data_IF_513048849780
#
_entry.id   IF_513048849780
#
_cell.length_a   1.000
_cell.length_b   1.000
_cell.length_c   1.000
_cell.angle_alpha   90.00
_cell.angle_beta   90.00
_cell.angle_gamma   90.00
#
_symmetry.space_group_name_H-M   'P 1'
#
loop_
_entity.id
_entity.type
_entity.pdbx_description
1 polymer ?
#
# COMPACT_ATOMS: atom_id res chain seq x y z
N UNK A 1 15.33 3.11 -14.35
CA UNK A 1 14.60 1.87 -15.17
C UNK A 1 15.86 1.21 -15.82
N UNK A 2 16.89 1.85 -15.87
CA UNK A 2 17.68 0.77 -16.03
C UNK A 2 18.22 -1.10 -15.71
N UNK A 3 17.72 -0.50 -13.73
CA UNK A 3 17.94 -1.71 -13.15
C UNK A 3 16.44 -3.08 -13.17
N UNK A 4 15.54 -2.65 -14.14
CA UNK A 4 14.64 -3.73 -14.68
C UNK A 4 15.11 -3.87 -16.08
N UNK A 5 16.14 -3.71 -16.93
CA UNK A 5 15.90 -4.04 -18.52
C UNK A 5 16.51 -5.60 -18.60
N UNK A 6 15.49 -5.82 -19.04
CA UNK A 6 15.70 -7.51 -19.24
C UNK A 6 15.14 -8.25 -18.59
N UNK A 7 14.43 -8.03 -17.29
CA UNK A 7 14.07 -8.48 -15.93
C UNK A 7 12.71 -9.12 -16.51
N UNK A 8 12.59 -10.17 -15.08
CA UNK A 8 10.93 -10.81 -15.05
C UNK A 8 10.31 -10.22 -13.78
N UNK A 9 8.86 -9.51 -13.88
CA UNK A 9 8.25 -8.78 -12.85
C UNK A 9 7.00 -9.71 -12.44
N UNK A 10 7.00 -10.51 -11.32
CA UNK A 10 5.89 -10.45 -11.10
C UNK A 10 5.48 -10.14 -9.89
N UNK A 11 3.66 -9.74 -10.00
CA UNK A 11 2.88 -9.20 -9.53
C UNK A 11 1.57 -9.96 -9.26
N UNK A 12 1.52 -10.15 -7.65
CA UNK A 12 0.86 -11.05 -6.83
C UNK A 12 -0.39 -10.45 -6.67
N UNK A 13 -1.92 -10.43 -6.54
CA UNK A 13 -2.65 -9.33 -7.09
C UNK A 13 -2.63 -8.29 -7.82
N UNK A 14 -2.30 -9.33 -9.29
CA UNK A 14 -2.19 -8.04 -10.25
C UNK A 14 -3.27 -7.32 -10.91
N UNK A 15 -4.11 -8.05 -10.84
CA UNK A 15 -5.49 -7.77 -11.25
C UNK A 15 -6.55 -6.49 -10.19
N UNK A 16 -5.51 -6.36 -8.89
CA UNK A 16 -6.34 -5.32 -8.41
C UNK A 16 -5.61 -3.87 -9.10
N UNK A 17 -6.30 -2.71 -8.11
CA UNK A 17 -5.87 -1.43 -8.41
C UNK A 17 -4.58 -0.98 -8.41
N UNK A 18 -3.79 -1.53 -7.96
CA UNK A 18 -2.32 -1.16 -7.19
C UNK A 18 -1.68 -1.82 -8.40
N UNK A 19 -1.97 -3.48 -8.18
CA UNK A 19 -1.14 -4.04 -9.32
C UNK A 19 -1.10 -3.66 -11.13
N UNK A 20 -2.39 -3.11 -11.63
CA UNK A 20 -2.45 -2.61 -12.51
C UNK A 20 -1.52 -1.12 -12.38
N UNK A 21 -1.66 -0.46 -11.63
CA UNK A 21 -1.11 0.52 -11.44
C UNK A 21 0.46 0.69 -11.83
N UNK A 22 1.27 -0.66 -10.99
CA UNK A 22 2.74 -0.97 -11.06
C UNK A 22 2.71 -1.77 -12.42
N UNK A 23 1.28 -2.26 -13.43
CA UNK A 23 1.97 -2.94 -14.68
C UNK A 23 1.99 -2.11 -15.32
N UNK A 24 0.99 -0.68 -15.56
CA UNK A 24 1.20 0.48 -16.32
C UNK A 24 2.20 0.96 -16.18
N UNK A 25 3.00 1.00 -15.32
CA UNK A 25 4.26 1.92 -15.22
C UNK A 25 5.61 1.03 -15.97
N UNK A 26 5.40 -0.25 -15.76
CA UNK A 26 6.52 -0.83 -16.89
C UNK A 26 6.05 -1.41 -17.85
N UNK A 27 4.94 -1.39 -18.36
CA UNK A 27 4.65 -1.50 -20.11
C UNK A 27 5.48 -0.81 -21.00
N UNK A 28 5.54 0.07 -20.30
CA UNK A 28 6.75 1.27 -21.70
C UNK A 28 8.18 1.15 -21.03
N UNK A 29 8.43 -0.20 -20.21
CA UNK A 29 9.72 0.09 -19.62
C UNK A 29 10.62 -0.93 -20.59
N UNK A 30 11.75 -1.20 -20.37
CA UNK A 30 13.10 -2.02 -21.46
C UNK A 30 12.58 -3.66 -20.14
N UNK A 31 11.65 -3.45 -19.44
CA UNK A 31 11.19 -5.09 -19.09
C UNK A 31 11.30 -6.30 -20.10
N UNK A 32 11.56 -7.44 -19.80
CA UNK A 32 11.31 -7.91 -20.97
C UNK A 32 9.83 -8.88 -20.60
N UNK A 33 9.47 -9.14 -19.23
CA UNK A 33 8.08 -9.51 -18.80
C UNK A 33 7.20 -9.40 -17.45
N UNK A 34 6.52 -9.19 -17.86
CA UNK A 34 5.21 -9.06 -16.59
C UNK A 34 4.41 -9.96 -16.32
N UNK A 35 4.21 -10.52 -14.85
CA UNK A 35 3.49 -11.97 -14.66
C UNK A 35 2.38 -11.54 -13.90
N UNK A 36 1.01 -11.82 -14.14
CA UNK A 36 -0.17 -10.80 -13.20
C UNK A 36 -0.82 -12.52 -12.81
N UNK A 37 -0.23 -12.20 -11.60
CA UNK A 37 -1.09 -13.48 -10.72
C UNK A 37 -1.96 -13.36 -9.82
N UNK A 38 -3.01 -14.07 -10.00
CA UNK A 38 -4.47 -13.63 -9.11
C UNK A 38 -5.57 -14.93 -9.01
N UNK A 39 -6.18 -14.64 -8.84
CA UNK A 39 -7.40 -15.75 -8.44
C UNK A 39 -8.06 -15.21 -9.51
N UNK A 40 -8.58 -14.07 -9.86
CA UNK A 40 -9.92 -13.79 -10.51
C UNK A 40 -8.99 -13.97 -12.06
N UNK A 41 -10.09 -14.95 -12.55
CA UNK A 41 -9.71 -15.60 -13.91
C UNK A 41 -10.59 -14.73 -14.77
N UNK A 42 -11.74 -14.31 -14.39
CA UNK A 42 -12.69 -12.97 -15.23
C UNK A 42 -11.79 -11.65 -15.63
N UNK A 43 -11.10 -10.86 -14.48
CA UNK A 43 -10.41 -9.72 -14.47
C UNK A 43 -8.80 -9.91 -15.39
N UNK A 44 -8.69 -11.53 -15.11
CA UNK A 44 -7.57 -11.40 -16.29
C UNK A 44 -7.72 -11.57 -17.52
N UNK A 45 -8.42 -11.98 -17.68
CA UNK A 45 -8.84 -12.39 -19.61
C UNK A 45 -9.53 -10.92 -19.61
N UNK A 46 -10.34 -9.57 -19.23
CA UNK A 46 -10.67 -8.48 -19.03
C UNK A 46 -9.36 -7.89 -19.50
N UNK A 47 -8.35 -7.87 -18.39
CA UNK A 47 -6.56 -7.42 -18.74
C UNK A 47 -5.86 -7.96 -20.24
N UNK A 48 -6.23 -9.22 -20.39
CA UNK A 48 -5.47 -9.78 -21.09
C UNK A 48 -6.10 -8.62 -22.83
N UNK A 49 -7.52 -8.78 -22.88
CA UNK A 49 -8.61 -8.52 -24.25
C UNK A 49 -7.69 -6.82 -24.28
N UNK A 50 -7.69 -6.15 -23.28
CA UNK A 50 -7.35 -4.63 -22.99
C UNK A 50 -5.97 -4.71 -23.67
N UNK A 51 -5.43 -5.02 -22.65
CA UNK A 51 -3.87 -4.88 -22.97
C UNK A 51 -3.23 -5.03 -24.32
N UNK A 52 -3.62 -6.65 -24.78
CA UNK A 52 -2.80 -7.35 -25.95
C UNK A 52 -1.09 -6.70 -26.18
N UNK A 53 -0.70 -6.94 -25.37
CA UNK A 53 0.86 -6.64 -24.85
C UNK A 53 1.32 -8.19 -24.74
N UNK A 54 2.43 -7.96 -25.45
CA UNK A 54 3.06 -9.75 -25.38
C UNK A 54 4.20 -10.24 -24.52
N UNK A 55 4.66 -9.05 -23.64
CA UNK A 55 5.19 -8.64 -22.38
C UNK A 55 4.23 -9.24 -21.09
N UNK A 56 3.16 -9.36 -21.14
CA UNK A 56 2.25 -9.69 -19.90
C UNK A 56 1.82 -10.93 -19.66
N UNK A 57 2.23 -12.07 -19.24
CA UNK A 57 1.52 -13.32 -18.94
C UNK A 57 1.39 -13.08 -17.87
N UNK A 58 -0.67 -14.25 -18.34
CA UNK A 58 -1.19 -14.18 -17.13
C UNK A 58 -1.29 -15.82 -16.29
N UNK A 59 -1.22 -15.43 -15.38
CA UNK A 59 -1.18 -16.76 -14.44
C UNK A 59 -2.48 -16.87 -13.06
N UNK A 60 -3.18 -17.88 -13.11
CA UNK A 60 -4.18 -18.15 -12.55
C UNK A 60 -3.57 -18.72 -11.29
N UNK A 61 -3.90 -18.18 -10.07
CA UNK A 61 -3.24 -18.96 -8.51
C UNK A 61 -3.71 -17.92 -7.62
N UNK A 62 -3.59 -19.00 -6.24
CA UNK A 62 -3.44 -18.62 -4.83
C UNK A 62 -2.56 -18.54 -4.47
N UNK A 63 -2.18 -17.04 -3.28
CA UNK A 63 -1.05 -17.34 -2.73
C UNK A 63 -1.18 -17.86 -1.48
N UNK A 64 -2.43 -18.62 -1.16
CA UNK A 64 -2.57 -19.58 -0.32
C UNK A 64 -2.21 -20.89 -0.37
N UNK A 65 -1.71 -21.07 -1.72
CA UNK A 65 -1.43 -22.42 -2.13
C UNK A 65 -0.29 -22.15 -2.44
N UNK A 66 1.45 -22.73 -1.84
CA UNK A 66 2.41 -22.91 -1.81
C UNK A 66 3.11 -23.61 -3.61
N UNK A 67 2.03 -24.35 -3.77
CA UNK A 67 2.09 -25.17 -5.18
C UNK A 67 1.99 -24.13 -6.44
N UNK A 68 0.70 -23.24 -5.99
CA UNK A 68 0.56 -22.63 -6.97
C UNK A 68 1.47 -21.24 -7.57
N UNK A 69 2.11 -20.83 -6.00
CA UNK A 69 2.92 -19.75 -5.97
C UNK A 69 4.08 -20.29 -6.32
N UNK A 70 4.86 -21.45 -6.00
CA UNK A 70 5.91 -21.94 -6.96
C UNK A 70 5.71 -21.75 -8.63
N UNK A 71 4.85 -22.84 -8.80
CA UNK A 71 4.44 -22.71 -10.54
C UNK A 71 4.51 -21.60 -11.08
N UNK A 72 4.73 -20.31 -10.68
CA UNK A 72 4.85 -19.31 -11.12
C UNK A 72 6.29 -18.18 -10.84
N UNK A 73 7.43 -19.06 -10.16
CA UNK A 73 8.35 -18.52 -10.06
C UNK A 73 9.92 -18.17 -11.10
N UNK A 74 9.67 -19.73 -11.62
CA UNK A 74 10.99 -19.83 -12.33
C UNK A 74 11.23 -18.56 -13.54
N UNK A 75 12.47 -18.13 -12.90
CA UNK A 75 13.05 -16.68 -13.59
C UNK A 75 13.03 -15.84 -13.31
N UNK A 76 11.72 -15.32 -11.92
CA UNK A 76 11.65 -14.04 -11.49
C UNK A 76 12.66 -13.33 -11.11
N UNK A 77 12.73 -12.48 -11.41
CA UNK A 77 13.79 -11.53 -10.83
C UNK A 77 13.34 -10.64 -9.58
N UNK A 78 12.03 -9.69 -9.98
CA UNK A 78 11.48 -8.60 -9.00
C UNK A 78 9.95 -9.48 -8.75
N UNK A 79 9.92 -9.28 -7.45
CA UNK A 79 8.06 -9.74 -7.38
C UNK A 79 7.56 -8.15 -6.36
N UNK A 80 6.64 -7.90 -6.73
CA UNK A 80 5.44 -6.88 -6.01
C UNK A 80 4.43 -7.45 -5.41
N UNK A 81 3.93 -8.22 -4.31
CA UNK A 81 3.03 -8.50 -3.64
C UNK A 81 2.28 -7.87 -3.16
N UNK A 82 1.25 -7.89 -3.97
CA UNK A 82 0.16 -6.96 -3.52
C UNK A 82 -1.47 -7.59 -3.35
N UNK A 83 -1.24 -9.07 -3.31
CA UNK A 83 -2.34 -9.95 -3.05
C UNK A 83 -2.39 -10.00 -1.52
N UNK A 84 -3.63 -9.01 -1.20
CA UNK A 84 -4.32 -9.28 0.12
C UNK A 84 -6.22 -9.10 0.07
N UNK A 85 -6.52 -9.37 1.10
CA UNK A 85 -7.80 -8.76 1.50
C UNK A 85 -7.76 -7.24 2.16
N UNK A 86 -8.38 -6.42 1.83
CA UNK A 86 -8.35 -5.11 2.56
C UNK A 86 -9.63 -4.76 2.81
N UNK A 87 -11.11 -4.82 2.58
CA UNK A 87 -11.82 -4.55 3.32
C UNK A 87 -12.15 -5.01 4.56
N UNK A 88 -11.91 -3.79 5.63
CA UNK A 88 -12.61 -3.79 6.84
C UNK A 88 -13.73 -5.03 7.33
N UNK A 89 -14.99 -4.56 6.50
CA UNK A 89 -16.26 -5.09 7.32
C UNK A 89 -15.79 -7.18 6.64
N UNK A 90 -15.35 -7.40 5.43
CA UNK A 90 -15.13 -8.41 4.89
C UNK A 90 -14.07 -9.53 6.15
N UNK A 91 -12.71 -8.73 6.09
CA UNK A 91 -12.16 -9.11 7.31
C UNK A 91 -12.47 -9.36 8.54
N UNK A 92 -13.44 -8.76 9.38
CA UNK A 92 -13.72 -9.08 10.95
C UNK A 92 -14.90 -9.96 10.83
N UNK A 93 -15.82 -10.31 9.33
CA UNK A 93 -16.70 -11.04 9.33
C UNK A 93 -15.44 -12.78 9.59
N UNK A 94 -14.09 -12.51 8.39
CA UNK A 94 -13.61 -13.72 7.80
C UNK A 94 -12.34 -13.56 8.37
N UNK A 95 -11.73 -13.59 9.41
CA UNK A 95 -10.60 -13.00 10.30
C UNK A 95 -9.75 -14.24 9.38
N UNK A 96 -10.07 -15.60 9.87
CA UNK A 96 -9.30 -16.68 9.44
C UNK A 96 -9.11 -16.44 7.73
N UNK A 97 -9.55 -16.05 7.09
CA UNK A 97 -9.27 -15.53 5.64
C UNK A 97 -8.29 -14.75 5.51
N UNK A 98 -8.58 -13.82 6.50
CA UNK A 98 -7.15 -12.68 6.21
C UNK A 98 -6.08 -12.95 6.86
N UNK A 99 -5.82 -13.64 7.72
CA UNK A 99 -4.93 -14.29 8.32
C UNK A 99 -4.31 -15.53 6.97
N UNK A 100 -4.91 -16.00 6.41
CA UNK A 100 -4.62 -17.28 5.76
C UNK A 100 -4.04 -16.55 4.17
N UNK A 101 -4.71 -15.28 3.67
CA UNK A 101 -3.97 -14.33 2.70
C UNK A 101 -3.25 -13.38 2.91
N UNK A 102 -3.54 -12.70 3.98
CA UNK A 102 -1.98 -11.74 4.05
C UNK A 102 -0.91 -12.36 4.77
N UNK A 103 -1.10 -13.03 5.73
CA UNK A 103 0.20 -13.51 6.54
C UNK A 103 0.68 -14.78 5.64
N UNK A 104 0.16 -16.22 6.18
CA UNK A 104 0.64 -16.98 5.40
C UNK A 104 0.43 -17.21 3.90
N UNK A 105 -0.19 -16.37 3.06
CA UNK A 105 0.07 -15.95 1.66
C UNK A 105 1.03 -15.37 1.31
N UNK A 106 1.23 -14.45 2.27
CA UNK A 106 2.99 -13.45 2.08
C UNK A 106 4.13 -14.62 2.48
N UNK A 107 3.84 -15.41 3.64
CA UNK A 107 4.97 -16.14 3.81
C UNK A 107 5.29 -17.19 2.34
N UNK A 108 4.78 -17.73 1.83
CA UNK A 108 4.45 -18.99 1.14
C UNK A 108 5.00 -18.10 -0.39
N UNK A 109 4.48 -16.71 -0.40
CA UNK A 109 5.29 -16.38 -1.26
C UNK A 109 6.79 -15.88 -1.50
N UNK A 110 7.19 -15.20 -0.12
CA UNK A 110 8.47 -15.04 0.78
C UNK A 110 9.29 -16.37 0.61
N UNK A 111 9.26 -17.56 0.67
CA UNK A 111 9.30 -19.02 1.07
C UNK A 111 9.81 -19.27 -0.65
N UNK A 112 8.81 -18.86 -1.62
CA UNK A 112 8.92 -19.31 -2.76
C UNK A 112 10.16 -18.43 -3.67
N UNK A 113 9.83 -17.07 -3.12
CA UNK A 113 11.07 -16.22 -3.87
C UNK A 113 12.60 -16.98 -3.03
N UNK A 114 12.70 -16.65 -2.24
CA UNK A 114 14.36 -17.17 -1.61
C UNK A 114 14.51 -18.24 -2.26
N UNK A 115 13.74 -19.67 -2.39
CA UNK A 115 14.27 -20.83 -2.83
C UNK A 115 14.51 -21.18 -4.43
N UNK A 116 14.12 -19.79 -4.83
CA UNK A 116 13.87 -19.34 -6.90
C UNK A 116 14.83 -18.61 -7.24
N UNK A 117 15.32 -17.52 -5.95
CA UNK A 117 16.83 -17.06 -6.10
C UNK A 117 16.27 -15.56 -6.66
N UNK A 118 14.90 -15.10 -6.27
CA UNK A 118 14.06 -13.82 -6.39
C UNK A 118 15.20 -12.93 -6.08
N UNK A 119 15.46 -11.58 -6.88
CA UNK A 119 16.51 -10.77 -6.20
C UNK A 119 15.89 -9.94 -5.32
N UNK A 120 14.40 -9.11 -5.59
CA UNK A 120 14.08 -8.34 -4.35
C UNK A 120 12.74 -8.63 -4.65
N UNK A 121 12.03 -8.43 -3.25
CA UNK A 121 10.51 -9.13 -2.90
C UNK A 121 10.13 -7.42 -2.50
N UNK A 122 9.14 -6.72 -3.12
CA UNK A 122 8.78 -5.44 -1.96
C UNK A 122 7.35 -5.40 -1.75
N UNK A 123 7.28 -6.03 -0.54
CA UNK A 123 5.61 -6.23 0.56
C UNK A 123 4.47 -5.27 0.57
N UNK A 124 3.81 -5.30 0.13
CA UNK A 124 2.49 -4.08 -0.08
C UNK A 124 2.20 -3.79 1.28
N UNK A 125 2.30 -2.73 2.42
CA UNK A 125 1.64 -2.97 3.61
C UNK A 125 0.91 -1.85 3.36
N UNK A 126 0.23 -0.72 4.88
CA UNK A 126 -1.03 -0.13 4.66
C UNK A 126 -0.79 1.07 6.06
N UNK A 127 -0.87 1.88 5.96
CA UNK A 127 -1.10 2.95 7.74
C UNK A 127 -1.86 2.00 8.51
N UNK A 128 -3.21 1.38 8.53
CA UNK A 128 -4.05 0.38 8.50
C UNK A 128 -3.44 -0.69 9.64
N UNK A 129 -1.93 -1.20 9.48
CA UNK A 129 -1.24 -1.76 9.86
C UNK A 129 -0.28 -1.55 11.49
N UNK A 130 -0.43 0.26 11.54
CA UNK A 130 -0.31 0.93 12.42
C UNK A 130 -0.74 0.77 13.29
N UNK A 131 -0.82 0.78 14.56
CA UNK A 131 -1.76 0.32 15.85
C UNK A 131 -3.11 0.07 15.40
N UNK A 132 -3.09 -1.41 15.01
CA UNK A 132 -3.92 -1.68 14.04
C UNK A 132 -5.51 -2.30 15.00
N UNK A 133 -6.76 -1.57 14.72
CA UNK A 133 -8.11 -1.28 15.60
C UNK A 133 -8.95 -2.28 14.75
N UNK A 134 -8.23 -3.15 13.65
CA UNK A 134 -9.58 -4.29 12.87
C UNK A 134 -8.53 -5.56 12.50
N UNK A 135 -9.32 -6.25 12.05
CA UNK A 135 -8.59 -7.58 11.61
C UNK A 135 -7.72 -7.44 10.54
N UNK A 136 -8.52 -6.83 9.60
CA UNK A 136 -7.79 -6.40 8.40
C UNK A 136 -5.92 -5.57 8.58
N UNK A 137 -6.31 -4.56 9.66
CA UNK A 137 -5.10 -4.10 10.00
C UNK A 137 -4.30 -4.87 10.93
N UNK A 138 -4.58 -5.94 11.69
CA UNK A 138 -3.82 -6.79 12.12
C UNK A 138 -3.24 -7.59 11.58
N UNK A 139 -4.17 -8.34 10.56
CA UNK A 139 -3.07 -9.09 9.51
C UNK A 139 -2.20 -8.54 9.00
N UNK A 140 -2.50 -7.22 8.61
CA UNK A 140 -1.15 -6.57 7.63
C UNK A 140 -0.34 -6.31 8.90
N UNK A 141 -0.29 -5.82 9.81
CA UNK A 141 1.20 -5.72 10.81
C UNK A 141 1.42 -7.17 11.11
N UNK A 142 1.13 -8.39 11.59
CA UNK A 142 1.35 -9.47 11.23
C UNK A 142 2.12 -9.80 9.84
N UNK A 143 1.83 -9.37 9.07
CA UNK A 143 2.35 -9.78 7.42
C UNK A 143 3.30 -8.42 7.15
N UNK A 144 3.20 -7.90 8.06
CA UNK A 144 5.12 -6.80 7.91
C UNK A 144 6.08 -7.86 8.92
N UNK A 145 5.79 -8.01 10.12
CA UNK A 145 5.89 -8.57 11.23
C UNK A 145 7.02 -9.90 10.42
N UNK A 146 6.06 -10.90 10.00
CA UNK A 146 6.87 -12.01 9.12
C UNK A 146 7.45 -11.65 7.61
N UNK A 147 7.68 -10.34 6.96
CA UNK A 147 8.50 -10.43 5.77
C UNK A 147 9.72 -9.29 6.40
N UNK A 148 9.68 -8.72 7.32
CA UNK A 148 10.40 -8.03 7.89
C UNK A 148 11.17 -9.05 8.90
N UNK A 149 10.70 -10.37 9.33
CA UNK A 149 11.49 -10.74 10.10
C UNK A 149 11.83 -12.13 9.35
N UNK A 150 11.61 -12.49 8.12
CA UNK A 150 12.45 -13.22 6.94
C UNK A 150 13.75 -12.38 6.05
N UNK A 151 13.28 -11.06 6.00
CA UNK A 151 14.44 -10.73 5.71
C UNK A 151 15.18 -10.10 6.63
N UNK A 152 15.03 -9.97 7.93
CA UNK A 152 16.25 -10.26 8.82
C UNK A 152 17.46 -11.46 8.38
N UNK A 153 16.45 -13.23 8.59
CA UNK A 153 17.09 -13.74 8.71
C UNK A 153 17.81 -14.31 7.39
N UNK A 154 17.67 -13.58 6.35
CA UNK A 154 18.82 -13.81 4.91
C UNK A 154 20.07 -12.89 5.18
N UNK A 155 19.62 -11.75 6.35
CA UNK A 155 20.89 -10.66 6.17
C UNK A 155 21.35 -9.91 5.64
N UNK A 156 22.47 -9.75 5.54
CA UNK A 156 23.10 -8.86 4.22
C UNK A 156 23.75 -9.37 3.38
N UNK A 157 24.06 -10.86 3.21
CA UNK A 157 24.77 -11.72 2.41
C UNK A 157 23.19 -12.31 1.47
N UNK A 158 22.19 -12.38 2.17
CA UNK A 158 21.14 -12.73 1.28
C UNK A 158 21.28 -12.67 -0.39
N UNK A 159 21.08 -14.02 -1.17
CA UNK A 159 20.39 -13.50 -2.61
C UNK A 159 19.39 -12.97 -2.73
N UNK A 160 18.28 -12.86 -2.19
CA UNK A 160 16.91 -12.25 -2.21
C UNK A 160 16.62 -11.25 -1.17
N UNK A 161 16.64 -9.83 -1.76
CA UNK A 161 16.46 -8.47 -0.64
C UNK A 161 14.55 -8.87 -0.53
N UNK A 162 13.89 -8.80 0.62
CA UNK A 162 12.61 -8.07 1.10
C UNK A 162 12.75 -7.03 2.04
N UNK A 163 11.80 -6.41 1.38
CA UNK A 163 11.63 -5.37 2.01
C UNK A 163 9.94 -4.84 2.23
N UNK A 164 9.37 -3.83 2.74
CA UNK A 164 7.93 -3.54 2.79
C UNK A 164 7.91 -1.83 2.49
N UNK A 165 6.35 -1.79 1.57
CA UNK A 165 6.01 -0.51 2.23
C UNK A 165 4.79 -0.26 2.69
N UNK A 166 5.01 1.14 3.12
CA UNK A 166 3.72 1.42 3.89
C UNK A 166 3.07 2.94 3.13
N UNK A 167 1.95 2.99 2.88
CA UNK A 167 1.40 4.26 2.62
C UNK A 167 0.26 4.02 2.96
N UNK A 168 -0.33 5.95 3.37
CA UNK A 168 -1.75 6.34 4.00
C UNK A 168 -2.66 6.09 2.44
N UNK A 169 -3.76 6.71 2.66
CA UNK A 169 -5.20 6.96 1.31
C UNK A 169 -4.87 6.94 0.13
N UNK A 170 -4.76 6.01 -0.83
CA UNK A 170 -4.97 6.21 -1.81
C UNK A 170 -6.30 6.90 -2.72
N UNK A 171 -5.81 7.85 -2.92
CA UNK A 171 -7.53 8.57 -3.62
C UNK A 171 -7.66 7.68 -4.90
N UNK A 172 -9.36 8.61 -5.06
CA UNK A 172 -9.90 7.69 -6.01
C UNK A 172 -10.02 6.00 -6.24
N UNK A 173 -9.52 5.40 -4.97
CA UNK A 173 -9.31 3.70 -4.91
C UNK A 173 -10.73 3.47 -5.20
N UNK A 174 -11.03 2.59 -5.63
CA UNK A 174 -12.45 1.71 -5.61
C UNK A 174 -13.05 1.84 -4.18
N UNK A 175 -14.25 1.70 -3.91
CA UNK A 175 -15.49 2.06 -2.64
C UNK A 175 -14.47 2.69 -1.68
N UNK A 176 -13.42 3.79 -2.48
CA UNK A 176 -12.97 5.02 -0.94
C UNK A 176 -13.87 6.08 -1.34
N UNK A 177 -14.11 7.21 -0.27
CA UNK A 177 -15.14 8.60 -0.07
C UNK A 177 -14.79 9.33 -1.57
N UNK A 178 -13.91 9.30 -2.54
CA UNK A 178 -13.85 10.49 -3.15
C UNK A 178 -14.69 10.06 -4.49
N UNK A 179 -15.12 8.39 -4.88
CA UNK A 179 -15.80 8.41 -5.80
C UNK A 179 -17.10 8.44 -5.18
N UNK A 180 -17.75 8.11 -4.54
CA UNK A 180 -18.33 8.34 -3.49
C UNK A 180 -19.48 9.41 -3.12
N UNK A 181 -18.68 10.82 -2.99
CA UNK A 181 -19.24 11.56 -2.41
C UNK A 181 -19.53 12.77 -4.09
N UNK A 182 -18.24 12.62 -5.29
CA UNK A 182 -18.47 12.67 -6.40
C UNK A 182 -20.05 11.80 -6.88
N UNK A 183 -20.31 10.79 -6.76
CA UNK A 183 -21.79 10.34 -7.43
C UNK A 183 -22.63 10.75 -6.65
N UNK A 184 -22.41 11.16 -5.27
CA UNK A 184 -23.36 11.96 -4.49
C UNK A 184 -23.94 13.36 -5.12
N UNK A 185 -22.92 14.31 -5.24
CA UNK A 185 -22.97 15.31 -6.03
C UNK A 185 -23.72 15.20 -7.39
N UNK A 186 -23.20 14.43 -7.96
CA UNK A 186 -23.71 13.98 -9.30
C UNK A 186 -25.72 13.53 -9.53
N UNK A 187 -26.02 12.94 -8.37
CA UNK A 187 -27.29 12.69 -8.07
C UNK A 187 -27.98 13.90 -7.62
N UNK A 188 -27.11 14.85 -7.13
CA UNK A 188 -27.51 16.30 -6.19
C UNK A 188 -27.99 15.95 -4.56
N UNK A 189 -27.58 14.69 -4.13
CA UNK A 189 -27.53 14.18 -3.00
C UNK A 189 -26.67 14.85 -2.00
N UNK A 190 -27.13 14.69 -1.12
CA UNK A 190 -26.12 15.27 0.25
C UNK A 190 -24.62 14.84 0.39
N UNK A 191 -23.79 15.06 0.75
CA UNK A 191 -22.64 14.47 0.84
C UNK A 191 -22.16 14.17 2.40
N UNK A 192 -21.98 12.69 2.47
CA UNK A 192 -22.08 11.79 4.18
C UNK A 192 -20.63 11.94 4.56
N UNK A 193 -21.03 12.63 5.43
CA UNK A 193 -19.02 12.78 6.37
C UNK A 193 -19.39 12.07 7.77
N UNK A 194 -18.59 11.12 7.56
CA UNK A 194 -18.81 10.84 9.42
C UNK A 194 -17.97 12.06 9.83
N UNK A 195 -16.95 12.26 10.74
CA UNK A 195 -16.54 13.66 11.06
C UNK A 195 -15.52 14.11 10.36
N UNK A 196 -16.44 15.68 10.11
CA UNK A 196 -15.67 16.85 9.87
C UNK A 196 -14.04 17.23 10.08
N UNK A 197 -13.74 16.83 11.27
CA UNK A 197 -12.51 17.06 11.27
C UNK A 197 -11.14 15.73 11.52
N UNK A 198 -12.22 14.55 10.86
CA UNK A 198 -11.39 13.13 10.61
C UNK A 198 -10.06 13.73 9.82
N UNK A 199 -8.93 13.36 9.89
CA UNK A 199 -7.70 13.64 8.64
C UNK A 199 -7.50 12.55 8.13
N UNK A 200 -6.83 12.39 6.76
CA UNK A 200 -6.68 11.06 5.97
C UNK A 200 -5.41 11.80 5.37
N UNK A 201 -4.41 10.64 5.05
CA UNK A 201 -3.29 10.82 4.16
C UNK A 201 -4.03 11.23 2.77
N UNK A 202 -3.21 11.99 1.85
CA UNK A 202 -3.75 12.46 0.58
C UNK A 202 -2.49 11.55 -0.28
N UNK A 203 -2.74 10.99 -0.79
CA UNK A 203 -2.21 10.53 -1.89
C UNK A 203 -2.80 10.37 -3.70
N UNK A 204 -1.71 10.06 -4.26
CA UNK A 204 -2.16 9.48 -5.60
C UNK A 204 -1.85 7.77 -5.71
N UNK A 205 -2.33 7.66 -6.69
CA UNK A 205 -1.88 6.04 -6.95
C UNK A 205 -0.32 5.92 -7.89
N UNK A 206 -0.17 7.19 -8.61
CA UNK A 206 1.31 7.34 -9.01
C UNK A 206 2.22 7.29 -7.97
N UNK A 207 2.01 8.37 -6.92
CA UNK A 207 3.48 8.08 -5.92
C UNK A 207 3.23 7.17 -5.07
N UNK A 208 2.03 6.21 -5.24
CA UNK A 208 2.39 4.64 -4.01
C UNK A 208 3.34 3.57 -4.85
N UNK A 209 3.27 4.13 -6.18
CA UNK A 209 4.31 3.42 -7.27
C UNK A 209 5.39 3.49 -7.58
N UNK A 210 5.83 5.07 -7.20
CA UNK A 210 7.12 5.54 -7.27
C UNK A 210 7.73 4.85 -5.63
N UNK A 211 7.38 5.11 -4.72
CA UNK A 211 7.29 4.40 -3.25
C UNK A 211 7.97 2.57 -3.34
N UNK A 212 6.99 2.22 -4.57
CA UNK A 212 7.14 0.84 -4.87
C UNK A 212 8.65 0.58 -5.87
N UNK A 213 8.61 1.86 -6.64
CA UNK A 213 10.24 1.44 -7.55
C UNK A 213 11.76 2.37 -6.39
N UNK A 214 11.20 2.68 -5.59
CA UNK A 214 12.15 3.45 -4.86
C UNK A 214 12.62 2.34 -3.45
N UNK A 215 11.54 1.30 -3.11
CA UNK A 215 11.82 0.24 -2.50
C UNK A 215 12.65 -0.54 -3.29
N UNK A 216 12.15 -0.92 -4.14
CA UNK A 216 13.26 -1.84 -5.24
C UNK A 216 14.89 -1.23 -5.74
N UNK A 217 14.92 -0.14 -5.21
CA UNK A 217 16.11 0.60 -6.01
C UNK A 217 17.07 0.64 -5.01
N UNK A 218 16.63 0.78 -3.92
CA UNK A 218 17.17 1.26 -2.21
C UNK A 218 16.62 0.31 -1.13
N UNK A 219 15.90 -0.83 -1.06
CA UNK A 219 15.75 -1.45 0.02
C UNK A 219 16.83 -2.07 0.47
N UNK A 220 17.11 -2.88 1.37
CA UNK A 220 17.66 -4.05 2.04
C UNK A 220 16.68 -4.39 2.48
N UNK A 221 17.68 -6.14 3.21
CA UNK A 221 16.47 -7.20 4.00
C UNK A 221 16.23 -6.57 5.16
N UNK A 222 14.99 -6.95 5.55
CA UNK A 222 13.76 -6.31 6.77
C UNK A 222 13.45 -4.40 6.76
N UNK A 223 13.58 -3.77 5.62
CA UNK A 223 13.63 -2.29 5.28
C UNK A 223 12.44 -2.19 5.32
N UNK A 224 11.17 -1.04 5.96
CA UNK A 224 10.26 -0.72 5.91
C UNK A 224 10.16 0.81 5.47
N UNK A 225 9.71 1.25 4.31
CA UNK A 225 9.66 2.68 3.62
C UNK A 225 8.24 2.98 3.38
N UNK A 226 8.15 3.83 4.24
CA UNK A 226 7.12 5.04 4.38
C UNK A 226 7.38 6.07 3.81
N UNK A 227 5.62 6.23 2.81
CA UNK A 227 6.16 7.59 1.78
C UNK A 227 5.25 8.65 2.79
N UNK A 228 5.99 9.45 2.90
CA UNK A 228 5.82 11.23 3.38
C UNK A 228 4.87 11.58 2.86
N UNK A 229 3.58 11.99 2.92
CA UNK A 229 2.04 12.32 2.05
C UNK A 229 1.49 13.94 3.10
N UNK A 230 0.64 14.76 1.87
CA UNK A 230 0.25 15.64 2.57
C UNK A 230 -1.15 14.94 3.68
N UNK A 231 -2.12 16.03 4.26
CA UNK A 231 -3.15 15.23 4.70
C UNK A 231 -4.18 16.31 4.40
N UNK A 232 -5.51 15.94 4.61
CA UNK A 232 -6.31 16.81 4.61
C UNK A 232 -7.58 16.22 5.42
N UNK A 233 -8.49 17.19 6.13
CA UNK A 233 -9.31 16.97 7.16
C UNK A 233 -11.10 17.02 5.67
N UNK A 234 -11.31 15.97 6.42
CA UNK A 234 -12.77 15.42 5.55
C UNK A 234 -13.86 16.71 5.07
N UNK A 235 -13.58 17.62 5.79
CA UNK A 235 -14.33 18.69 5.41
C UNK A 235 -13.64 19.49 4.36
N UNK A 236 -12.68 19.79 4.49
CA UNK A 236 -11.55 20.41 3.28
C UNK A 236 -11.84 19.52 1.96
N UNK A 237 -11.91 18.34 2.32
CA UNK A 237 -12.19 17.28 1.03
C UNK A 237 -13.58 17.38 0.32
N UNK A 238 -14.47 17.39 1.15
CA UNK A 238 -16.05 17.84 0.77
C UNK A 238 -16.11 19.10 -0.17
N UNK A 239 -15.31 20.32 0.75
CA UNK A 239 -15.55 21.58 -0.20
C UNK A 239 -14.84 21.90 -1.46
N UNK A 240 -13.46 20.98 -1.12
CA UNK A 240 -12.56 21.15 -2.44
C UNK A 240 -13.55 20.68 -3.84
N UNK A 241 -14.31 18.88 -3.23
CA UNK A 241 -15.07 18.65 -4.48
C UNK A 241 -16.28 19.36 -4.75
N UNK A 242 -16.84 20.12 -3.64
CA UNK A 242 -17.82 21.15 -4.12
C UNK A 242 -17.69 22.36 -5.22
N UNK A 243 -16.56 23.34 -4.95
CA UNK A 243 -15.83 23.88 -5.73
C UNK A 243 -15.25 22.81 -7.21
N UNK A 244 -14.77 21.71 -7.03
CA UNK A 244 -14.35 21.51 -8.42
C UNK A 244 -15.80 20.92 -9.20
N UNK A 245 -17.04 20.47 -8.90
CA UNK A 245 -18.21 20.60 -9.50
C UNK A 245 -19.08 21.50 -9.78
N UNK A 246 -18.89 22.71 -8.83
CA UNK A 246 -19.69 23.90 -9.09
C UNK A 246 -21.12 23.23 -8.41
N UNK A 247 -20.97 22.32 -6.95
CA UNK A 247 -22.09 22.03 -6.54
C UNK A 247 -22.65 22.80 -4.84
N UNK A 248 -23.86 22.68 -4.73
CA UNK A 248 -24.39 23.74 -3.52
C UNK A 248 -24.34 21.99 -2.87
N UNK A 249 -23.97 20.98 -2.55
CA UNK A 249 -24.39 19.97 -2.55
C UNK A 249 -24.21 20.14 -0.42
N UNK A 250 -25.23 19.86 0.05
CA UNK A 250 -25.53 19.66 1.33
C UNK A 250 -24.16 19.08 2.30
N UNK A 251 -23.62 19.01 3.37
CA UNK A 251 -22.63 18.45 3.77
C UNK A 251 -23.83 17.66 5.08
N UNK A 252 -24.02 16.23 5.50
CA UNK A 252 -24.10 15.25 6.68
C UNK A 252 -23.30 15.11 6.79
N UNK A 253 -23.50 15.24 8.26
CA UNK A 253 -22.73 14.41 9.50
C UNK A 253 -23.52 13.10 9.93
N UNK A 254 -22.62 11.79 9.74
CA UNK A 254 -23.73 10.28 10.60
C UNK A 254 -22.56 9.98 11.21
N UNK A 255 -22.07 10.40 11.63
CA UNK A 255 -20.82 9.96 12.87
C UNK A 255 -19.95 8.63 12.85
N UNK A 256 -18.94 8.61 13.57
CA UNK A 256 -17.63 7.77 12.77
C UNK A 256 -18.14 6.43 13.15
N UNK A 257 -17.86 4.97 12.07
CA UNK A 257 -17.89 3.94 11.96
C UNK A 257 -17.15 3.21 12.83
N UNK A 258 -17.43 1.87 13.22
CA UNK A 258 -16.86 0.82 14.01
C UNK A 258 -15.74 0.66 13.07
N UNK A 259 -14.22 0.70 13.29
CA UNK A 259 -12.79 0.63 13.34
C UNK A 259 -12.52 1.68 12.54
N UNK A 260 -13.14 2.50 12.51
CA UNK A 260 -12.55 3.91 11.69
C UNK A 260 -11.73 4.47 12.85
N UNK A 261 -10.54 5.42 12.42
CA UNK A 261 -9.77 6.11 13.17
C UNK A 261 -10.19 7.36 13.08
N UNK A 262 -9.91 8.63 14.25
CA UNK A 262 -10.39 10.10 13.74
C UNK A 262 -8.66 10.47 12.81
N UNK A 263 -7.61 10.01 13.06
CA UNK A 263 -6.14 10.59 12.24
C UNK A 263 -5.77 9.08 12.01
N UNK A 264 -4.81 8.99 10.86
CA UNK A 264 -4.29 7.48 10.84
C UNK A 264 -2.38 7.67 10.97
N UNK A 265 -2.13 6.62 11.68
CA UNK A 265 -0.85 6.81 11.73
C UNK A 265 0.10 6.05 10.70
N UNK A 266 1.36 6.79 10.22
CA UNK A 266 2.31 5.86 9.23
C UNK A 266 3.32 5.09 9.84
N UNK A 267 3.68 6.16 10.73
CA UNK A 267 5.36 5.71 11.58
C UNK A 267 5.17 6.01 13.10
N UNK A 268 4.88 5.07 13.72
CA UNK A 268 5.05 4.69 15.35
C UNK A 268 6.25 5.65 15.69
N UNK A 269 6.29 6.02 17.13
CA UNK A 269 6.83 6.77 18.03
C UNK A 269 8.73 5.97 17.82
N UNK A 270 8.20 4.51 17.97
CA UNK A 270 8.95 3.76 18.21
C UNK A 270 9.90 3.36 17.14
N UNK A 271 9.34 3.59 15.73
CA UNK A 271 9.71 3.21 14.58
C UNK A 271 10.10 4.74 14.07
N UNK A 272 9.97 5.72 14.65
CA UNK A 272 10.22 7.28 14.03
C UNK A 272 11.97 7.67 15.29
N UNK A 273 11.90 6.60 16.18
CA UNK A 273 13.29 7.08 16.92
C UNK A 273 14.73 6.41 16.20
N UNK A 274 14.41 5.49 14.93
CA UNK A 274 15.51 4.75 14.22
C UNK A 274 15.28 5.11 12.93
N UNK A 275 14.35 5.76 12.44
CA UNK A 275 13.76 6.08 11.18
C UNK A 275 14.83 7.21 10.21
N UNK A 276 15.37 6.25 9.21
CA UNK A 276 15.80 7.56 8.52
C UNK A 276 15.14 8.54 6.95
N UNK A 277 15.32 9.96 7.21
CA UNK A 277 15.02 10.77 6.47
C UNK A 277 15.60 10.50 4.92
N UNK A 278 14.90 9.68 4.16
CA UNK A 278 14.97 9.93 2.99
C UNK A 278 14.35 11.19 1.61
N UNK A 279 14.00 12.08 2.40
CA UNK A 279 13.16 12.90 1.26
C UNK A 279 12.24 13.11 1.73
N UNK A 280 11.32 12.64 0.32
CA UNK A 280 9.58 12.06 0.19
C UNK A 280 9.52 11.00 0.69
N UNK A 281 10.42 10.08 1.67
CA UNK A 281 10.32 8.73 2.12
C UNK A 281 11.04 8.88 3.53
N UNK A 282 10.27 8.04 4.69
CA UNK A 282 11.14 7.58 5.62
C UNK A 282 11.42 6.13 5.26
N UNK A 283 12.91 5.50 5.47
CA UNK A 283 13.23 4.60 6.04
C UNK A 283 13.34 3.72 7.06
N UNK A 284 12.91 2.62 7.56
CA UNK A 284 12.67 2.14 9.19
C UNK A 284 13.61 0.92 8.56
N UNK A 285 14.88 1.00 9.39
CA UNK A 285 15.70 -0.57 9.25
C UNK A 285 15.17 -1.70 10.29
N UNK A 286 15.31 -2.87 9.81
CA UNK A 286 14.93 -3.61 10.53
C UNK A 286 15.88 -3.66 11.78
N UNK A 287 15.27 -4.65 13.10
CA UNK A 287 15.73 -4.70 14.16
C UNK A 287 17.04 -5.69 14.09
N UNK A 288 18.40 -5.79 14.14
CA UNK A 288 19.25 -6.62 14.06
C UNK A 288 19.70 -7.49 15.38
N UNK A 289 19.17 -6.88 15.95
CA UNK A 289 19.75 -6.93 17.66
C UNK A 289 19.39 -9.19 17.41
N UNK A 290 20.39 -9.45 17.96
CA UNK A 290 19.76 -10.90 18.25
C UNK A 290 18.86 -11.34 19.67
N UNK A 291 18.69 -12.68 19.83
CA UNK A 291 17.66 -13.38 20.84
C UNK A 291 18.09 -13.30 21.93
N UNK A 292 19.19 -12.93 22.15
CA UNK A 292 19.98 -13.24 23.31
C UNK A 292 20.11 -11.53 24.38
N UNK A 293 19.52 -11.40 24.48
CA UNK A 293 18.89 -10.40 25.23
C UNK A 293 18.99 -9.46 26.57
N UNK A 294 20.09 -9.72 27.01
CA UNK A 294 20.56 -9.88 28.42
C UNK A 294 20.41 -8.03 28.65
N UNK A 295 20.49 -7.63 27.76
CA UNK A 295 20.37 -5.40 27.28
C UNK A 295 18.44 -4.90 26.90
N UNK A 296 17.99 -6.08 26.44
CA UNK A 296 16.66 -5.65 25.73
C UNK A 296 15.69 -5.10 26.82
N UNK A 297 15.93 -5.90 27.80
CA UNK A 297 14.94 -5.52 28.85
C UNK A 297 15.44 -5.32 30.21
N UNK A 298 16.53 -4.35 30.17
CA UNK A 298 17.47 -3.55 31.09
C UNK A 298 17.52 -2.22 30.72
N UNK A 299 17.61 -1.72 29.21
CA UNK A 299 18.17 -0.39 28.63
C UNK A 299 17.19 0.09 27.67
N UNK A 300 16.08 0.86 28.39
CA UNK A 300 15.26 1.38 27.73
C UNK A 300 16.18 2.64 26.84
N UNK A 301 15.13 3.19 25.95
CA UNK A 301 15.86 4.24 24.78
C UNK A 301 15.03 5.94 25.29
N UNK A 302 15.44 6.86 26.29
CA UNK A 302 14.59 7.24 26.69
C UNK A 302 14.27 8.62 26.04
N UNK A 303 14.92 8.95 24.61
CA UNK A 303 14.89 9.55 23.40
C UNK A 303 13.37 9.35 22.79
N UNK A 304 12.66 8.02 22.90
CA UNK A 304 11.58 7.12 22.19
C UNK A 304 10.28 7.66 22.95
N UNK A 305 10.20 8.20 24.23
CA UNK A 305 9.64 9.03 24.84
C UNK A 305 9.03 10.53 24.47
N UNK A 306 10.55 10.97 24.11
CA UNK A 306 9.97 12.52 23.68
C UNK A 306 9.96 12.76 22.17
N UNK A 307 9.46 11.23 21.26
CA UNK A 307 9.65 11.50 19.68
C UNK A 307 7.93 10.94 19.61
N UNK A 308 7.60 11.80 18.45
CA UNK A 308 5.82 11.85 18.21
C UNK A 308 5.56 10.93 17.23
N UNK A 309 5.07 10.45 16.79
CA UNK A 309 4.38 9.24 15.82
C UNK A 309 4.56 10.09 14.51
N UNK A 310 4.86 9.68 13.31
CA UNK A 310 4.14 10.68 12.12
C UNK A 310 3.01 10.18 11.70
N UNK A 311 1.67 11.27 11.69
CA UNK A 311 0.23 10.89 11.70
C UNK A 311 0.22 11.84 10.98
N UNK A 312 -1.62 11.79 10.54
CA UNK A 312 -2.21 12.64 9.48
C UNK A 312 -2.44 13.90 10.35
N UNK A 313 -2.64 14.15 11.14
CA UNK A 313 -3.00 15.57 12.31
C UNK A 313 -1.23 16.13 11.73
N UNK A 314 -0.12 15.59 12.21
CA UNK A 314 1.06 16.49 11.93
C UNK A 314 2.32 16.63 10.75
N UNK A 315 1.02 16.08 9.59
CA UNK A 315 1.90 16.13 8.39
C UNK A 315 1.54 17.23 7.67
N UNK A 316 2.15 18.29 6.35
CA UNK A 316 1.35 18.97 5.74
C UNK A 316 0.13 18.80 5.56
N UNK A 317 -0.96 19.81 6.12
CA UNK A 317 -2.11 20.01 5.76
C UNK A 317 -2.44 21.06 4.50
N UNK A 318 -3.23 19.90 3.97
CA UNK A 318 -3.89 20.57 2.90
C UNK A 318 -4.80 21.78 2.85
N UNK A 319 -5.02 23.04 2.18
CA UNK A 319 -6.35 23.69 2.13
C UNK A 319 -7.17 22.97 1.04
N UNK A 320 -8.13 24.12 0.78
CA UNK A 320 -8.90 23.27 -0.11
C UNK A 320 -8.30 24.01 -1.86
N UNK A 321 -7.61 24.74 -2.21
CA UNK A 321 -6.87 24.75 -3.02
C UNK A 321 -5.93 23.80 -3.09
N UNK A 322 -5.29 23.87 -2.31
CA UNK A 322 -4.15 22.08 -2.68
C UNK A 322 -5.11 20.71 -2.80
N UNK A 323 -5.49 20.90 -1.89
CA UNK A 323 -6.56 19.98 -2.30
C UNK A 323 -7.09 19.60 -3.65
N UNK A 324 -7.91 20.68 -4.40
CA UNK A 324 -8.64 20.61 -5.90
C UNK A 324 -6.88 20.37 -6.87
N UNK A 325 -5.94 20.67 -6.33
CA UNK A 325 -5.03 20.82 -7.08
C UNK A 325 -4.74 19.04 -7.21
N UNK A 326 -4.73 18.53 -5.79
CA UNK A 326 -4.45 16.98 -6.09
C UNK A 326 -5.44 16.31 -6.87
N UNK A 327 -6.85 16.82 -6.05
CA UNK A 327 -8.01 15.99 -7.23
C UNK A 327 -8.39 15.87 -8.25
N UNK A 328 -7.46 16.97 -9.16
CA UNK A 328 -7.26 17.58 -10.69
C UNK A 328 -6.10 15.90 -11.30
N UNK A 329 -5.10 15.78 -10.18
CA UNK A 329 -4.45 14.18 -10.93
C UNK A 329 -4.90 13.24 -11.21
N UNK A 330 -6.50 13.33 -10.41
CA UNK A 330 -6.98 12.15 -10.59
C UNK A 330 -7.94 12.20 -12.13
N UNK A 331 -7.67 11.11 -12.95
CA UNK A 331 -7.82 11.02 -14.33
C UNK A 331 -9.50 10.62 -14.60
N UNK A 332 -10.31 9.87 -13.56
CA UNK A 332 -11.60 10.43 -13.18
C UNK A 332 -12.32 11.29 -13.22
N UNK A 333 -11.98 12.44 -12.56
CA UNK A 333 -11.78 13.54 -12.43
C UNK A 333 -11.99 14.81 -12.90
N UNK A 334 -10.80 14.49 -14.33
CA UNK A 334 -10.32 14.88 -15.06
C UNK A 334 -11.45 14.66 -16.29
N UNK A 335 -11.58 14.03 -16.38
CA UNK A 335 -12.37 13.29 -17.50
C UNK A 335 -14.03 13.95 -16.86
N UNK A 336 -14.94 13.78 -15.83
CA UNK A 336 -15.91 14.36 -15.39
C UNK A 336 -15.60 15.83 -15.87
N UNK A 337 -14.45 16.72 -15.58
CA UNK A 337 -14.58 18.02 -15.88
C UNK A 337 -14.63 18.34 -17.13
N UNK A 338 -14.02 17.45 -18.22
CA UNK A 338 -13.76 17.90 -19.03
C UNK A 338 -12.44 18.68 -19.67
N UNK A 339 -11.79 18.18 -18.60
CA UNK A 339 -10.03 18.69 -18.71
C UNK A 339 -9.31 17.84 -19.24
#
# INVERSE_FOLDING_TARGET
MSLFRGKILLITGGTGSFGNAVLRRFLDSDINEIRIFSRDEKKQDDMRHHLKNSKVKFYIGDVRDRHSVDGVMSGVDYIFHAAALKQVPSCEFFPTQAVRTNVLGTENVLESAVAHGVKNVVVLSTDKATYPINAMGISKAMMEKVAIAKGRQLGAEGKTTICCTRYGNVMGSRGSVIPLWVEQIKEGSAITITDPNMTRFMMTLDDAVDLVIYAFQHGKNGDLFVQKAPAATLDVLADALKELYHSSAKVKVIGTRHGEKLYETLVTREEMSKSEDMGDYYRIPCDTRDLNYDKFFVEGNEEVSLIEDYHSHNTHQLDVEGMKQLLLKLTFIRKDLNL
#
